data_IF_631129252360
#
_entry.id   IF_631129252360
#
_cell.length_a   1.000
_cell.length_b   1.000
_cell.length_c   1.000
_cell.angle_alpha   90.00
_cell.angle_beta   90.00
_cell.angle_gamma   90.00
#
_symmetry.space_group_name_H-M   'P 1'
#
loop_
_entity.id
_entity.type
_entity.pdbx_description
1 polymer ?
#
# COMPACT_ATOMS: atom_id res chain seq x y z
N UNK A 1 1.04 39.35 0.17
CA UNK A 1 0.92 38.88 -1.19
C UNK A 1 -0.29 37.79 -0.58
N UNK A 2 -1.32 38.03 -1.52
CA UNK A 2 -2.65 37.00 -1.63
C UNK A 2 -2.49 35.81 -2.63
N UNK A 3 -2.27 35.14 -2.11
CA UNK A 3 -2.08 33.62 -2.95
C UNK A 3 -4.16 33.58 -2.93
N UNK A 4 -4.33 33.56 -4.59
CA UNK A 4 -5.37 33.38 -4.89
C UNK A 4 -5.86 32.00 -4.62
N UNK A 5 -7.03 31.61 -3.70
CA UNK A 5 -6.89 30.47 -3.72
C UNK A 5 -8.29 29.67 -4.22
N UNK A 6 -8.28 29.67 -5.35
CA UNK A 6 -8.97 29.10 -6.43
C UNK A 6 -8.67 29.26 -8.21
N UNK A 7 -7.39 28.10 -7.98
CA UNK A 7 -6.97 28.00 -9.28
C UNK A 7 -6.94 26.37 -9.18
N UNK A 8 -8.01 25.62 -10.27
CA UNK A 8 -7.85 24.58 -10.31
C UNK A 8 -7.08 24.31 -11.45
N UNK A 9 -6.08 24.46 -11.52
CA UNK A 9 -4.30 24.37 -12.45
C UNK A 9 -4.42 23.75 -11.50
N UNK A 10 -3.55 22.26 -11.80
CA UNK A 10 -3.26 21.05 -11.21
C UNK A 10 -1.84 21.53 -10.65
N UNK A 11 -1.56 21.28 -9.58
CA UNK A 11 -0.54 22.52 -8.55
C UNK A 11 0.73 21.28 -8.51
N UNK A 12 1.09 20.03 -9.03
CA UNK A 12 1.86 19.24 -9.63
C UNK A 12 2.32 18.56 -11.08
N UNK A 13 3.25 18.92 -11.39
CA UNK A 13 3.09 18.69 -13.17
C UNK A 13 4.81 18.55 -13.28
N UNK A 14 4.50 17.50 -14.44
CA UNK A 14 6.19 16.68 -15.15
C UNK A 14 6.21 16.85 -16.48
N UNK A 15 7.10 16.78 -17.29
CA UNK A 15 7.66 16.67 -18.84
C UNK A 15 7.90 15.31 -19.18
N UNK A 16 7.85 14.98 -20.15
CA UNK A 16 7.93 13.63 -20.19
C UNK A 16 9.85 13.57 -20.20
N UNK A 17 10.66 14.19 -20.48
CA UNK A 17 11.91 14.71 -20.34
C UNK A 17 12.34 13.92 -19.24
N UNK A 18 11.68 14.28 -17.91
CA UNK A 18 11.94 14.49 -16.99
C UNK A 18 11.62 12.92 -16.15
N UNK A 19 10.66 12.48 -16.53
CA UNK A 19 10.26 10.80 -16.62
C UNK A 19 11.39 10.21 -16.90
N UNK A 20 11.83 10.00 -18.16
CA UNK A 20 12.45 9.66 -18.98
C UNK A 20 13.81 9.66 -18.28
N UNK A 21 14.57 11.00 -18.14
CA UNK A 21 15.98 11.16 -17.09
C UNK A 21 15.53 10.25 -15.57
N UNK A 22 14.63 10.84 -15.09
CA UNK A 22 14.13 9.45 -13.83
C UNK A 22 14.05 8.15 -13.80
N UNK A 23 14.12 7.82 -14.95
CA UNK A 23 13.97 6.25 -15.74
C UNK A 23 12.78 5.57 -15.30
N UNK A 24 11.33 5.92 -15.44
CA UNK A 24 10.39 5.40 -15.95
C UNK A 24 10.67 4.64 -16.54
N UNK A 25 9.52 3.28 -16.42
CA UNK A 25 9.87 2.07 -17.03
C UNK A 25 9.24 2.36 -18.50
N UNK A 26 9.77 1.47 -19.42
CA UNK A 26 9.36 1.28 -20.92
C UNK A 26 7.58 1.37 -21.16
N UNK A 27 6.75 0.20 -20.21
CA UNK A 27 5.72 0.39 -19.88
C UNK A 27 4.89 1.82 -19.89
N UNK A 28 4.92 1.87 -18.72
CA UNK A 28 4.48 2.75 -17.99
C UNK A 28 4.89 4.55 -18.96
N UNK A 29 6.19 4.54 -19.14
CA UNK A 29 5.72 5.56 -19.93
C UNK A 29 5.32 5.66 -21.53
N UNK A 30 5.48 4.99 -22.21
CA UNK A 30 4.74 4.39 -23.46
C UNK A 30 3.30 4.45 -23.49
N UNK A 31 2.78 4.21 -22.21
CA UNK A 31 1.85 3.79 -22.13
C UNK A 31 0.67 5.93 -21.57
N UNK A 32 1.61 6.31 -21.16
CA UNK A 32 1.23 7.82 -20.87
C UNK A 32 1.82 8.14 -22.11
N UNK A 33 2.47 8.32 -23.12
CA UNK A 33 2.62 8.93 -24.65
C UNK A 33 1.58 8.49 -25.28
N UNK A 34 0.86 7.43 -25.47
CA UNK A 34 -0.33 7.00 -26.16
C UNK A 34 -1.93 7.55 -25.80
N UNK A 35 -1.47 7.30 -24.29
CA UNK A 35 -2.91 8.45 -23.28
C UNK A 35 -2.73 10.05 -24.35
N UNK A 36 -1.40 10.89 -24.45
CA UNK A 36 -1.39 11.88 -24.91
C UNK A 36 -1.44 11.99 -26.12
N UNK A 37 -1.28 10.97 -26.95
CA UNK A 37 -1.56 11.22 -28.45
C UNK A 37 -2.94 11.02 -28.66
N UNK A 38 -4.05 10.62 -27.76
CA UNK A 38 -5.18 9.96 -27.52
C UNK A 38 -5.12 8.26 -28.69
N UNK A 39 -4.13 7.79 -28.31
CA UNK A 39 -4.35 6.33 -28.72
C UNK A 39 -4.00 5.28 -28.03
N UNK A 40 -4.66 4.43 -28.05
CA UNK A 40 -4.60 3.32 -27.27
C UNK A 40 -3.70 2.32 -26.94
N UNK A 41 -3.23 2.37 -25.41
CA UNK A 41 -1.77 1.42 -25.37
C UNK A 41 -1.84 -0.22 -26.14
N UNK A 42 -1.16 -0.37 -26.65
CA UNK A 42 -1.81 -1.72 -27.11
C UNK A 42 -0.63 -3.00 -26.44
N UNK A 43 -0.49 -4.34 -26.85
CA UNK A 43 0.14 -5.03 -26.26
C UNK A 43 1.78 -5.13 -26.62
N UNK A 44 1.94 -4.73 -28.57
CA UNK A 44 3.52 -4.29 -28.76
C UNK A 44 3.80 -3.11 -27.80
N UNK A 45 3.13 -2.48 -27.46
CA UNK A 45 3.86 -1.01 -26.84
C UNK A 45 4.12 -1.86 -25.59
N UNK A 46 3.28 -2.77 -24.79
CA UNK A 46 3.63 -2.82 -23.32
C UNK A 46 5.16 -3.42 -23.44
N UNK A 47 5.33 -4.81 -24.83
CA UNK A 47 6.15 -5.76 -24.95
C UNK A 47 7.65 -4.76 -25.34
N UNK A 48 7.64 -3.32 -25.50
CA UNK A 48 8.67 -2.57 -25.96
C UNK A 48 9.72 -2.23 -25.00
N UNK A 49 10.77 -2.65 -25.36
CA UNK A 49 12.26 -2.25 -25.08
C UNK A 49 12.73 -1.05 -24.87
N UNK A 50 11.74 0.24 -25.46
CA UNK A 50 12.27 1.18 -25.97
C UNK A 50 11.44 2.60 -25.80
N UNK A 51 11.68 3.71 -25.53
CA UNK A 51 10.49 4.77 -25.01
C UNK A 51 9.78 4.98 -26.89
N UNK A 52 9.08 5.19 -26.75
CA UNK A 52 8.07 6.09 -27.50
C UNK A 52 8.83 7.17 -28.20
N UNK A 53 9.12 7.37 -29.16
CA UNK A 53 9.47 8.80 -29.65
C UNK A 53 8.38 9.91 -29.64
N UNK A 54 7.92 10.52 -28.81
CA UNK A 54 7.02 11.44 -28.99
C UNK A 54 7.81 12.55 -28.77
N UNK A 55 7.54 14.34 -29.23
CA UNK A 55 8.15 15.18 -29.01
C UNK A 55 6.76 16.10 -28.21
N UNK A 56 6.72 16.38 -27.04
CA UNK A 56 5.64 16.79 -26.00
C UNK A 56 6.74 17.62 -24.91
N UNK A 57 6.68 18.86 -25.08
CA UNK A 57 7.29 20.01 -24.14
C UNK A 57 6.36 20.43 -23.22
N UNK A 58 5.16 20.29 -23.26
CA UNK A 58 4.17 20.44 -22.80
C UNK A 58 4.66 19.79 -21.00
N UNK A 59 4.17 20.72 -20.03
CA UNK A 59 3.87 20.31 -18.51
C UNK A 59 2.83 19.51 -17.83
N UNK A 60 2.89 18.40 -17.50
CA UNK A 60 2.06 17.28 -17.64
C UNK A 60 1.53 17.05 -16.25
N UNK A 61 0.26 17.71 -16.01
CA UNK A 61 -0.07 17.08 -14.37
C UNK A 61 -0.68 15.86 -13.90
N UNK A 62 -0.15 15.33 -12.89
CA UNK A 62 0.14 14.49 -12.44
C UNK A 62 -1.45 13.57 -12.61
N UNK A 63 -2.54 14.03 -12.26
CA UNK A 63 -3.75 13.51 -12.54
C UNK A 63 -4.52 13.66 -13.91
N UNK A 64 -3.57 14.12 -15.15
CA UNK A 64 -3.45 13.19 -16.32
C UNK A 64 -2.69 11.96 -16.36
N UNK A 65 -1.92 11.60 -15.58
CA UNK A 65 -0.89 10.44 -15.17
C UNK A 65 -1.73 9.20 -14.68
N UNK A 66 -2.74 9.68 -13.50
CA UNK A 66 -3.15 9.25 -12.31
C UNK A 66 -4.65 8.49 -13.28
N UNK A 67 -5.11 9.12 -14.49
CA UNK A 67 -6.22 9.06 -15.49
C UNK A 67 -5.73 7.93 -16.41
N UNK A 68 -4.31 8.14 -16.83
CA UNK A 68 -3.94 6.94 -18.14
C UNK A 68 -3.18 6.10 -17.57
N UNK A 69 -2.25 6.17 -16.48
CA UNK A 69 -2.06 5.00 -15.86
C UNK A 69 -1.74 4.10 -14.45
N UNK A 70 -2.64 5.32 -13.82
CA UNK A 70 -3.28 4.87 -12.46
C UNK A 70 -2.34 5.67 -11.41
N UNK A 71 -2.52 4.84 -10.04
CA UNK A 71 -2.10 5.41 -8.82
C UNK A 71 -0.53 5.08 -8.33
N UNK A 72 0.03 3.91 -9.09
CA UNK A 72 1.37 3.31 -8.52
C UNK A 72 2.50 4.38 -9.74
N UNK A 73 2.22 4.43 -10.92
CA UNK A 73 2.73 5.20 -11.74
C UNK A 73 2.70 6.99 -11.65
N UNK A 74 1.59 7.40 -11.00
CA UNK A 74 1.01 8.80 -10.86
C UNK A 74 2.35 9.20 -9.36
N UNK A 75 2.15 8.18 -8.34
CA UNK A 75 2.74 7.84 -7.01
C UNK A 75 4.85 7.77 -7.79
N UNK A 76 4.76 7.28 -8.31
CA UNK A 76 6.24 7.16 -8.50
C UNK A 76 6.46 8.64 -9.56
N UNK A 77 6.14 9.13 -9.99
CA UNK A 77 6.32 10.63 -10.88
C UNK A 77 6.22 11.30 -9.87
N UNK A 78 5.56 11.46 -9.00
CA UNK A 78 6.39 12.48 -7.76
C UNK A 78 7.46 13.06 -7.47
N UNK A 79 8.75 11.94 -7.66
CA UNK A 79 10.10 12.30 -7.94
C UNK A 79 10.82 13.41 -8.49
N UNK A 80 9.82 12.84 -9.82
CA UNK A 80 9.95 14.43 -10.59
C UNK A 80 9.81 15.90 -10.36
N UNK A 81 8.87 15.90 -9.09
CA UNK A 81 7.98 17.34 -9.05
C UNK A 81 8.95 17.73 -7.90
N UNK A 82 9.61 19.37 -8.03
CA UNK A 82 10.57 20.00 -7.34
C UNK A 82 9.47 21.01 -6.40
N UNK A 83 10.03 20.49 -5.16
CA UNK A 83 8.85 21.50 -4.17
C UNK A 83 8.06 21.07 -3.41
N UNK A 84 7.91 19.54 -3.88
CA UNK A 84 6.37 18.78 -3.29
C UNK A 84 6.35 18.31 -2.00
N UNK A 85 8.07 18.06 -1.67
CA UNK A 85 8.27 17.51 -0.41
C UNK A 85 7.71 17.26 0.91
N UNK A 86 6.53 18.34 0.92
CA UNK A 86 5.76 18.72 2.25
C UNK A 86 4.51 18.07 1.75
N UNK A 87 3.97 18.04 0.79
CA UNK A 87 2.82 17.54 0.39
C UNK A 87 3.34 16.07 0.50
N UNK A 88 4.05 15.59 -0.28
CA UNK A 88 4.50 13.98 -0.60
C UNK A 88 4.69 13.63 0.99
N UNK A 89 5.14 13.44 2.05
CA UNK A 89 5.29 13.46 3.36
C UNK A 89 3.90 13.20 3.99
N UNK A 90 3.14 14.20 3.89
CA UNK A 90 1.82 14.51 4.58
C UNK A 90 0.68 13.65 4.21
N UNK A 91 0.67 13.30 2.53
CA UNK A 91 0.06 12.08 2.04
C UNK A 91 0.45 10.75 2.72
N UNK A 92 2.16 10.47 2.38
CA UNK A 92 2.52 9.28 3.48
C UNK A 92 1.78 9.32 4.29
N UNK A 93 1.93 10.29 5.13
CA UNK A 93 1.81 10.36 6.79
C UNK A 93 -0.13 9.99 6.75
N UNK A 94 -0.94 10.75 6.06
CA UNK A 94 -2.09 10.37 5.75
C UNK A 94 -2.65 9.04 5.30
N UNK A 95 -1.90 8.40 4.68
CA UNK A 95 -1.95 6.89 4.18
C UNK A 95 -1.80 5.96 5.64
N UNK A 96 -0.48 6.33 6.15
CA UNK A 96 -0.07 5.54 7.16
C UNK A 96 -1.05 5.60 8.15
N UNK A 97 -1.86 6.93 8.67
CA UNK A 97 -2.89 6.96 9.25
C UNK A 97 -4.40 6.15 9.18
N UNK A 98 -4.88 5.64 8.20
CA UNK A 98 -5.42 4.88 7.91
C UNK A 98 -5.74 3.73 8.14
N UNK A 99 -4.36 2.92 8.38
CA UNK A 99 -4.22 1.61 9.50
C UNK A 99 -3.15 2.01 10.80
N UNK A 100 -3.64 2.95 10.87
CA UNK A 100 -3.33 3.28 12.84
C UNK A 100 -3.38 2.55 13.29
N UNK A 101 -4.48 2.05 13.32
CA UNK A 101 -5.63 1.19 14.14
C UNK A 101 -4.92 -0.28 14.13
N UNK A 102 -4.28 -0.84 13.15
CA UNK A 102 -3.29 -1.97 13.25
C UNK A 102 -1.92 -1.53 13.77
N UNK A 103 -1.36 -0.90 14.11
CA UNK A 103 -0.12 -0.09 14.71
C UNK A 103 -0.37 -0.37 16.65
N UNK A 104 0.16 -1.14 16.95
CA UNK A 104 0.20 -1.65 18.54
C UNK A 104 0.94 -0.83 19.20
N UNK A 105 1.63 -0.90 18.75
CA UNK A 105 3.18 -0.26 19.43
C UNK A 105 3.24 1.26 19.21
N UNK A 106 3.56 1.82 19.81
CA UNK A 106 3.47 3.87 20.46
C UNK A 106 4.78 4.26 19.48
N UNK A 107 5.84 3.30 19.60
CA UNK A 107 6.80 3.71 18.69
C UNK A 107 6.52 4.21 17.28
N UNK A 108 5.53 3.00 16.73
CA UNK A 108 4.62 3.46 15.21
C UNK A 108 3.87 4.62 15.10
N UNK A 109 3.54 4.90 16.19
CA UNK A 109 2.27 6.03 15.67
C UNK A 109 3.64 7.54 16.25
N UNK A 110 3.87 7.52 17.45
CA UNK A 110 4.27 8.76 17.66
C UNK A 110 5.95 8.99 16.17
N UNK A 111 6.56 7.97 15.75
CA UNK A 111 6.98 8.29 14.76
C UNK A 111 6.22 9.14 13.40
N UNK A 112 4.61 8.60 13.01
CA UNK A 112 3.90 9.31 12.35
C UNK A 112 3.65 10.62 12.90
N UNK A 113 3.55 10.65 14.32
CA UNK A 113 3.31 12.41 14.82
C UNK A 113 4.78 13.36 14.46
N UNK A 114 6.25 12.43 14.52
CA UNK A 114 7.29 13.85 14.28
C UNK A 114 7.19 13.93 12.86
N UNK A 115 7.36 12.34 11.62
CA UNK A 115 6.66 12.53 10.05
C UNK A 115 5.94 13.71 9.89
N UNK A 116 4.96 14.27 10.50
CA UNK A 116 3.65 15.05 10.58
C UNK A 116 4.52 16.42 10.83
N UNK A 117 5.10 16.00 12.04
CA UNK A 117 5.73 17.57 12.46
C UNK A 117 6.65 17.93 11.06
N UNK A 118 8.03 17.11 11.23
CA UNK A 118 9.09 17.32 9.91
C UNK A 118 8.40 18.01 8.76
N UNK A 119 7.61 17.28 8.44
CA UNK A 119 6.74 17.51 6.90
C UNK A 119 6.44 19.29 7.01
N UNK A 120 5.89 19.30 8.39
CA UNK A 120 5.45 21.09 9.01
C UNK A 120 7.09 21.81 8.61
N UNK A 121 7.95 21.38 9.24
CA UNK A 121 9.24 22.20 9.99
C UNK A 121 9.32 22.45 10.86
N UNK A 122 8.19 21.77 12.08
CA UNK A 122 8.47 21.90 13.53
C UNK A 122 8.92 21.05 13.91
N UNK A 123 10.19 19.75 13.23
CA UNK A 123 10.83 18.91 13.86
C UNK A 123 12.27 18.85 13.30
N UNK A 124 13.42 18.52 13.74
CA UNK A 124 14.89 18.10 13.05
C UNK A 124 14.56 17.06 11.97
N UNK A 125 15.50 16.75 11.68
CA UNK A 125 16.22 15.16 10.43
C UNK A 125 16.34 14.55 11.75
N UNK A 126 17.17 14.72 13.14
CA UNK A 126 17.54 14.13 14.12
C UNK A 126 16.76 13.42 14.51
N UNK A 127 15.55 14.22 15.12
CA UNK A 127 14.39 13.96 15.92
C UNK A 127 13.41 12.83 14.50
N UNK A 128 13.38 13.10 13.69
CA UNK A 128 12.85 12.50 12.30
C UNK A 128 13.46 11.18 12.25
N UNK A 129 14.61 10.61 12.09
CA UNK A 129 15.58 9.49 11.99
C UNK A 129 15.23 8.79 13.19
N UNK A 130 15.57 9.61 14.87
CA UNK A 130 15.44 8.78 15.73
C UNK A 130 14.02 7.89 15.72
N UNK A 131 13.27 8.69 15.52
CA UNK A 131 11.75 8.71 15.34
C UNK A 131 11.35 7.47 14.36
N UNK A 132 11.99 7.40 13.34
CA UNK A 132 12.27 6.21 12.31
C UNK A 132 12.89 4.70 12.17
N UNK A 133 14.35 4.84 12.90
CA UNK A 133 14.62 3.90 14.07
C UNK A 133 13.74 2.98 15.22
N UNK A 134 13.06 4.19 16.14
CA UNK A 134 12.27 3.35 16.90
C UNK A 134 11.11 2.36 16.00
N UNK A 135 11.04 3.23 15.42
CA UNK A 135 9.62 2.61 14.59
C UNK A 135 10.39 1.87 13.90
N UNK A 136 10.96 1.53 13.18
CA UNK A 136 11.83 0.25 12.53
C UNK A 136 12.17 -0.93 13.67
N UNK A 137 12.46 -0.71 14.65
CA UNK A 137 12.72 -1.52 16.04
C UNK A 137 11.56 -2.20 16.33
N UNK A 138 10.21 -1.55 16.29
CA UNK A 138 9.01 -1.84 16.73
C UNK A 138 8.34 -3.18 15.74
N UNK A 139 8.81 -2.60 14.34
CA UNK A 139 8.40 -3.68 13.32
C UNK A 139 9.00 -4.85 13.27
N UNK A 140 10.39 -4.93 13.95
CA UNK A 140 11.24 -6.18 13.90
C UNK A 140 10.80 -6.83 14.89
N UNK A 141 10.58 -5.97 16.18
CA UNK A 141 9.77 -6.68 17.84
C UNK A 141 8.39 -7.81 16.57
N UNK A 142 7.50 -6.52 16.30
CA UNK A 142 6.08 -7.42 15.98
C UNK A 142 6.22 -8.23 15.41
N UNK A 143 7.17 -8.36 14.36
CA UNK A 143 7.61 -9.78 13.17
C UNK A 143 7.71 -10.61 13.59
N UNK A 144 9.13 -10.77 15.62
CA UNK A 144 9.48 -11.67 15.59
C UNK A 144 8.52 -12.31 16.69
N UNK A 145 7.73 -11.64 17.27
CA UNK A 145 6.70 -12.12 17.85
C UNK A 145 5.56 -12.64 17.16
N UNK A 146 5.00 -12.21 16.15
CA UNK A 146 3.89 -12.67 15.62
C UNK A 146 4.44 -14.21 14.87
N UNK A 147 5.72 -14.19 14.46
CA UNK A 147 6.86 -15.63 13.92
C UNK A 147 6.89 -16.24 15.46
N UNK A 148 7.17 -15.93 16.35
CA UNK A 148 6.40 -16.62 17.87
C UNK A 148 5.10 -17.45 17.88
N UNK A 149 4.46 -16.91 17.93
CA UNK A 149 2.58 -16.97 18.06
C UNK A 149 2.41 -18.30 17.02
N UNK A 150 3.07 -17.68 15.37
CA UNK A 150 2.37 -18.85 14.50
C UNK A 150 3.38 -20.19 14.97
N UNK A 151 4.78 -20.26 15.59
CA UNK A 151 5.73 -21.53 16.26
C UNK A 151 5.28 -22.08 17.14
N UNK A 152 4.19 -21.21 17.90
CA UNK A 152 3.31 -21.76 19.35
C UNK A 152 2.50 -22.79 18.61
N UNK A 153 1.25 -21.74 17.99
CA UNK A 153 0.44 -22.60 17.07
C UNK A 153 0.53 -23.47 16.25
N UNK A 154 1.44 -23.82 15.86
CA UNK A 154 1.84 -24.60 15.18
C UNK A 154 2.28 -26.10 15.70
N UNK A 155 3.23 -25.93 16.63
CA UNK A 155 3.49 -26.58 17.77
C UNK A 155 2.63 -26.95 18.78
N UNK A 156 1.33 -26.19 19.44
CA UNK A 156 0.07 -26.95 19.87
C UNK A 156 -0.75 -27.38 19.15
N UNK A 157 -1.55 -27.63 17.82
CA UNK A 157 -1.59 -28.34 16.93
C UNK A 157 -1.48 -29.58 16.53
N UNK A 158 0.18 -29.37 16.42
CA UNK A 158 1.13 -30.76 16.22
C UNK A 158 0.96 -31.61 17.52
N UNK A 159 1.00 -31.44 18.43
CA UNK A 159 0.54 -31.71 20.11
C UNK A 159 -0.74 -32.66 20.54
N UNK A 160 -1.58 -31.39 19.87
CA UNK A 160 -3.03 -31.85 20.13
C UNK A 160 -3.57 -33.20 19.31
N UNK A 161 -2.93 -32.72 18.03
CA UNK A 161 -3.78 -33.66 17.17
C UNK A 161 -2.83 -35.39 17.67
N UNK A 162 -1.68 -34.79 18.04
CA UNK A 162 -0.74 -36.45 18.42
C UNK A 162 -1.46 -37.16 19.62
N UNK A 163 -1.71 -36.01 20.66
CA UNK A 163 -2.46 -36.26 21.49
C UNK A 163 -3.64 -37.45 21.40
N UNK A 164 -4.33 -36.67 20.46
CA UNK A 164 -6.13 -37.11 20.05
C UNK A 164 -5.91 -38.73 19.67
N UNK A 165 -4.76 -38.45 18.55
CA UNK A 165 -4.72 -39.86 17.57
C UNK A 165 -4.01 -40.58 18.78
N UNK A 166 -3.31 -40.45 19.97
CA UNK A 166 -2.81 -41.99 21.00
C UNK A 166 -4.63 -42.04 21.76
N UNK A 167 -5.08 -41.46 22.20
CA UNK A 167 -6.15 -41.40 22.69
C UNK A 167 -7.19 -42.42 21.47
N UNK A 168 -7.54 -42.16 20.79
CA UNK A 168 -8.09 -42.74 19.09
C UNK A 168 -7.50 -43.99 19.52
N UNK A 169 -5.82 -44.36 19.37
CA UNK A 169 -5.73 -45.52 19.53
C UNK A 169 -5.60 -46.64 20.20
N UNK A 170 -5.97 -45.90 21.74
CA UNK A 170 -6.05 -46.89 22.78
C UNK A 170 -7.36 -46.83 23.29
N UNK A 171 -8.69 -46.20 22.53
CA UNK A 171 -9.63 -46.18 22.62
C UNK A 171 -10.48 -47.09 21.75
N UNK A 172 -9.48 -47.43 20.59
CA UNK A 172 -9.62 -48.39 19.21
C UNK A 172 -8.75 -49.15 19.03
N UNK A 173 -9.00 -50.17 20.04
CA UNK A 173 -8.77 -51.56 19.35
C UNK A 173 -10.27 -52.16 19.19
N UNK A 174 -10.22 -52.17 17.53
CA UNK A 174 -11.03 -52.51 16.95
C UNK A 174 -10.95 -51.88 15.60
N UNK A 175 -10.56 -52.96 13.91
CA UNK A 175 -10.34 -52.52 12.98
C UNK A 175 -11.05 -51.65 12.50
N UNK A 176 -12.29 -50.92 12.56
CA UNK A 176 -13.24 -50.06 12.01
C UNK A 176 -12.84 -48.30 12.42
N UNK A 177 -11.74 -47.94 12.78
CA UNK A 177 -11.82 -46.53 13.63
C UNK A 177 -10.89 -45.74 12.10
N UNK A 178 -10.02 -46.33 11.62
CA UNK A 178 -9.29 -46.11 10.59
C UNK A 178 -10.15 -45.25 9.52
N UNK A 179 -11.06 -45.95 8.81
CA UNK A 179 -11.49 -45.79 7.59
C UNK A 179 -12.46 -44.24 8.32
N UNK A 180 -12.96 -43.72 9.69
CA UNK A 180 -14.08 -43.40 9.68
C UNK A 180 -12.78 -41.86 10.39
N UNK A 181 -11.83 -41.77 10.65
CA UNK A 181 -10.78 -40.92 10.47
C UNK A 181 -10.37 -40.10 9.24
N UNK A 182 -10.40 -40.70 8.75
CA UNK A 182 -9.79 -40.27 7.23
C UNK A 182 -11.25 -39.69 6.51
N UNK A 183 -12.61 -40.29 6.69
CA UNK A 183 -13.34 -39.99 5.92
C UNK A 183 -14.14 -38.46 6.58
N UNK A 184 -14.27 -38.42 7.82
CA UNK A 184 -14.46 -36.86 8.63
C UNK A 184 -13.19 -35.73 8.90
N UNK A 185 -11.93 -36.26 8.72
CA UNK A 185 -10.39 -35.16 8.53
C UNK A 185 -10.92 -34.81 6.34
N UNK A 186 -11.16 -35.18 5.72
CA UNK A 186 -11.31 -34.85 4.45
C UNK A 186 -12.81 -34.02 4.17
N UNK A 187 -13.90 -34.58 5.05
CA UNK A 187 -15.10 -33.49 4.94
C UNK A 187 -14.75 -32.04 5.64
N UNK A 188 -14.04 -32.22 6.66
CA UNK A 188 -13.92 -31.31 7.39
C UNK A 188 -12.87 -29.96 6.46
N UNK A 189 -11.99 -30.47 5.79
CA UNK A 189 -11.25 -30.49 4.83
C UNK A 189 -11.70 -29.57 3.31
N UNK A 190 -12.88 -30.16 2.96
CA UNK A 190 -13.54 -29.95 1.95
C UNK A 190 -15.00 -29.10 2.04
N UNK A 191 -15.42 -29.09 3.79
CA UNK A 191 -16.63 -28.61 3.38
C UNK A 191 -16.21 -26.65 4.38
N UNK A 192 -15.21 -26.70 4.83
CA UNK A 192 -15.41 -25.27 5.33
C UNK A 192 -14.22 -24.67 5.47
N UNK A 193 -12.85 -25.28 5.22
CA UNK A 193 -11.43 -24.24 5.46
C UNK A 193 -11.38 -23.49 4.54
N UNK A 194 -11.82 -24.57 2.86
CA UNK A 194 -11.25 -23.63 1.75
C UNK A 194 -12.32 -22.60 1.51
N UNK A 195 -13.79 -22.76 1.77
CA UNK A 195 -14.85 -21.63 1.50
C UNK A 195 -14.16 -20.31 2.36
N UNK A 196 -13.75 -20.44 3.73
CA UNK A 196 -13.50 -19.62 4.82
C UNK A 196 -12.11 -18.98 4.41
N UNK A 197 -11.21 -19.48 3.65
CA UNK A 197 -9.65 -18.80 3.26
C UNK A 197 -10.11 -18.30 1.78
N UNK A 198 -10.89 -18.77 0.91
CA UNK A 198 -11.34 -17.84 -0.09
C UNK A 198 -12.08 -16.83 -0.17
N UNK A 199 -12.89 -16.16 1.03
CA UNK A 199 -13.95 -15.92 2.05
C UNK A 199 -13.22 -14.66 2.45
N UNK A 200 -11.88 -14.74 3.14
CA UNK A 200 -11.09 -14.07 3.52
C UNK A 200 -10.22 -13.67 2.56
N UNK A 201 -9.34 -14.12 1.79
CA UNK A 201 -8.72 -13.71 0.45
C UNK A 201 -9.60 -12.43 -0.46
N UNK A 202 -10.87 -12.80 -0.66
CA UNK A 202 -11.69 -11.79 -1.36
C UNK A 202 -11.80 -10.41 -0.68
N UNK A 203 -11.93 -10.75 0.71
CA UNK A 203 -12.47 -9.38 1.95
C UNK A 203 -10.65 -8.84 1.68
N UNK A 204 -9.45 -9.59 1.58
CA UNK A 204 -8.53 -8.78 1.44
C UNK A 204 -8.26 -8.02 0.16
N UNK A 205 -8.75 -8.60 -0.41
CA UNK A 205 -8.89 -7.91 -1.97
C UNK A 205 -9.39 -6.55 -2.13
N UNK A 206 -10.61 -7.02 -1.33
CA UNK A 206 -11.79 -6.01 -1.46
C UNK A 206 -11.55 -4.70 -0.42
N UNK A 207 -10.87 -4.72 0.64
CA UNK A 207 -10.06 -4.24 1.41
C UNK A 207 -8.91 -3.36 0.74
N UNK A 208 -8.11 -4.11 0.51
CA UNK A 208 -7.39 -3.40 -0.58
C UNK A 208 -7.00 -2.71 -1.76
N UNK A 209 -8.72 -2.83 -1.90
CA UNK A 209 -8.89 -1.97 -3.45
C UNK A 209 -9.66 -0.84 -2.91
N UNK A 210 -10.64 -0.58 -1.71
CA UNK A 210 -11.00 0.52 -0.86
C UNK A 210 -10.21 1.72 -0.58
N UNK A 211 -8.68 0.92 0.19
CA UNK A 211 -7.95 1.35 0.31
C UNK A 211 -7.05 2.10 -0.52
N UNK A 212 -7.49 1.69 -1.37
CA UNK A 212 -6.34 2.26 -2.95
C UNK A 212 -7.56 3.25 -3.78
N UNK A 213 -8.57 3.14 -3.50
CA UNK A 213 -9.54 3.96 -4.13
C UNK A 213 -9.16 5.37 -2.77
N UNK A 214 -9.36 5.32 -1.83
CA UNK A 214 -9.40 6.63 -0.68
C UNK A 214 -7.81 7.09 -1.23
N UNK A 215 -6.89 6.32 -1.36
CA UNK A 215 -5.77 6.84 -1.71
C UNK A 215 -5.43 7.58 -3.60
N UNK A 216 -6.28 7.19 -3.96
CA UNK A 216 -6.49 8.13 -5.31
C UNK A 216 -7.31 9.43 -5.18
N UNK A 217 -8.42 9.31 -4.24
CA UNK A 217 -9.32 10.07 -3.97
C UNK A 217 -8.36 11.48 -3.19
N UNK A 218 -7.82 11.29 -2.22
CA UNK A 218 -6.93 11.80 -1.62
C UNK A 218 -5.46 12.50 -2.38
N UNK A 219 -4.91 11.55 -3.18
CA UNK A 219 -3.77 12.10 -4.09
C UNK A 219 -4.47 12.78 -5.18
N UNK A 220 -5.63 12.80 -5.90
CA UNK A 220 -6.26 14.10 -6.36
C UNK A 220 -6.73 15.20 -5.67
N UNK A 221 -7.32 15.49 -4.50
CA UNK A 221 -7.28 16.42 -3.58
C UNK A 221 -5.85 16.92 -3.28
N UNK A 222 -5.08 16.28 -3.18
CA UNK A 222 -3.32 16.98 -3.48
C UNK A 222 -3.01 17.43 -4.25
N UNK A 223 -3.45 16.87 -5.59
CA UNK A 223 -2.57 17.56 -6.59
C UNK A 223 -3.71 18.70 -7.42
N UNK A 224 -4.84 19.10 -6.42
CA UNK A 224 -5.73 20.19 -6.57
C UNK A 224 -5.64 21.29 -5.44
N UNK A 225 -5.04 20.75 -4.14
CA UNK A 225 -4.36 21.80 -3.77
C UNK A 225 -5.74 21.74 -2.39
N UNK A 226 -6.39 21.04 -2.60
CA UNK A 226 -7.49 20.94 -1.57
C UNK A 226 -7.68 19.40 -0.44
N UNK A 227 -6.22 18.98 0.24
CA UNK A 227 -6.22 18.19 0.66
C UNK A 227 -6.18 18.52 2.39
N UNK A 228 -6.32 18.11 3.09
CA UNK A 228 -6.66 18.40 4.74
C UNK A 228 -5.66 19.47 5.48
N UNK A 229 -4.11 19.21 5.05
CA UNK A 229 -3.28 19.45 5.12
C UNK A 229 -2.63 20.68 4.23
N UNK A 230 -3.36 21.47 3.33
CA UNK A 230 -2.91 22.06 2.16
C UNK A 230 -4.62 23.30 2.66
N UNK A 231 -5.41 22.64 3.24
CA UNK A 231 -6.12 24.16 3.92
C UNK A 231 -5.32 24.93 4.75
N UNK A 232 -5.93 26.04 4.74
CA UNK A 232 -5.71 26.84 6.33
C UNK A 232 -6.65 26.33 7.04
N UNK A 233 -5.91 26.02 8.54
CA UNK A 233 -6.82 25.56 9.56
C UNK A 233 -7.68 27.01 10.39
N UNK A 234 -8.84 27.06 9.66
CA UNK A 234 -9.80 27.92 10.27
C UNK A 234 -9.57 28.18 11.73
N UNK A 235 -9.20 28.88 12.18
CA UNK A 235 -8.67 29.30 13.71
C UNK A 235 -10.51 29.24 14.27
N UNK A 236 -10.44 28.12 15.01
CA UNK A 236 -11.96 28.00 15.85
C UNK A 236 -11.81 28.87 16.86
#
# INVERSE_FOLDING_TARGET
>A
MTTDTNTTAPRFTVTLDALRKAGACYEGYNKLVRSLQGETFSAEDADRNSYIHFKHDAEIPLLDILKSNGLDDALWSLRCVSGADRDIRLFAVWCARQVEHLMQDQRSKDALDVAERFANGDATEEERVAAWVAAWAAARDAARDAAWDAAWNAAWDAAWNAAWAAAWAAAGADARAAAGADAWAAARAASGADAWAAARDAAWDAARDAARDAQAEMFTRMCLGSAPWQQAKVAA
#
